data_IF_857527742296
#
_entry.id   IF_857527742296
#
_cell.length_a   1.000
_cell.length_b   1.000
_cell.length_c   1.000
_cell.angle_alpha   90.00
_cell.angle_beta   90.00
_cell.angle_gamma   90.00
#
_symmetry.space_group_name_H-M   'P 1'
#
loop_
_entity.id
_entity.type
_entity.pdbx_description
1 polymer ?
#
# COMPACT_ATOMS: atom_id res chain seq x y z
N UNK A 1 10.40 -4.53 5.57
CA UNK A 1 10.88 -5.64 5.11
C UNK A 1 12.11 -5.72 4.15
N UNK A 2 13.08 -6.43 4.50
CA UNK A 2 14.70 -6.33 4.07
C UNK A 2 14.81 -8.02 3.63
N UNK A 3 15.23 -7.62 2.08
CA UNK A 3 15.92 -8.81 1.39
C UNK A 3 17.64 -8.85 0.91
N UNK A 4 18.47 -9.25 1.28
CA UNK A 4 19.73 -9.94 0.74
C UNK A 4 20.25 -11.15 0.33
N UNK A 5 20.89 -10.75 -0.74
CA UNK A 5 21.63 -12.00 -1.15
C UNK A 5 23.06 -12.06 -0.72
N UNK A 6 23.89 -13.16 -0.78
CA UNK A 6 25.38 -13.36 -0.74
C UNK A 6 26.30 -13.00 -1.15
N UNK A 7 25.73 -12.00 -2.19
CA UNK A 7 26.77 -10.79 -3.17
C UNK A 7 26.60 -9.37 -2.51
N UNK A 8 25.28 -9.43 -1.38
CA UNK A 8 25.14 -8.14 -1.04
C UNK A 8 24.12 -7.26 -1.62
N UNK A 9 23.39 -7.81 -2.60
CA UNK A 9 22.74 -6.99 -3.13
C UNK A 9 21.45 -7.09 -2.00
N UNK A 10 20.24 -5.89 -1.40
CA UNK A 10 19.75 -5.60 -0.66
C UNK A 10 18.55 -4.83 -1.50
N UNK A 11 17.29 -5.54 -0.99
CA UNK A 11 15.63 -5.02 -1.69
C UNK A 11 15.18 -4.81 -0.48
N UNK A 12 14.22 -3.67 -0.10
CA UNK A 12 13.93 -3.30 1.18
C UNK A 12 14.92 -2.69 1.76
N UNK A 13 14.35 -1.86 3.38
CA UNK A 13 14.95 -1.26 3.89
C UNK A 13 13.92 -1.36 5.61
N UNK A 14 14.89 -1.44 6.27
CA UNK A 14 14.53 -1.41 7.65
C UNK A 14 14.46 0.15 8.75
N UNK A 15 15.63 0.64 8.94
CA UNK A 15 15.84 1.94 9.68
C UNK A 15 16.08 2.90 8.25
N UNK A 16 16.65 2.86 7.20
CA UNK A 16 17.07 3.63 6.30
C UNK A 16 18.37 4.13 6.68
N UNK A 17 19.08 3.34 7.60
CA UNK A 17 20.78 3.84 7.87
C UNK A 17 21.75 2.93 8.19
N UNK A 18 21.87 3.33 9.35
CA UNK A 18 23.54 2.44 9.10
C UNK A 18 23.76 0.87 9.30
N UNK A 19 21.97 0.69 10.01
CA UNK A 19 21.70 -0.60 10.78
C UNK A 19 21.44 -1.19 9.45
N UNK A 20 21.48 -1.25 8.33
CA UNK A 20 21.16 -2.07 7.22
C UNK A 20 23.03 -2.28 6.75
N UNK A 21 23.56 -1.56 7.17
CA UNK A 21 25.31 -1.20 6.52
C UNK A 21 25.64 -3.04 7.28
N UNK A 22 25.94 -2.35 8.63
CA UNK A 22 26.09 -3.43 10.06
C UNK A 22 24.90 -4.43 9.91
N UNK A 23 24.19 -4.69 9.90
CA UNK A 23 23.52 -5.86 9.20
C UNK A 23 24.23 -7.25 8.04
N UNK A 24 24.30 -6.17 7.18
CA UNK A 24 25.35 -6.76 5.77
C UNK A 24 26.23 -6.89 6.25
N UNK A 25 26.77 -6.71 7.03
CA UNK A 25 28.89 -6.85 7.38
C UNK A 25 28.46 -7.97 8.60
N UNK A 26 27.46 -8.36 9.09
CA UNK A 26 27.56 -9.20 10.30
C UNK A 26 26.90 -10.89 8.99
N UNK A 27 26.15 -9.96 8.44
CA UNK A 27 25.30 -11.56 7.86
C UNK A 27 26.09 -11.69 6.66
N UNK A 28 27.11 -11.35 5.94
CA UNK A 28 28.23 -11.72 5.00
C UNK A 28 29.11 -11.72 5.84
N UNK A 29 29.99 -11.86 7.11
CA UNK A 29 30.50 -12.11 7.90
C UNK A 29 30.04 -13.59 8.60
N UNK A 30 28.71 -13.83 8.20
CA UNK A 30 28.95 -15.51 8.65
C UNK A 30 28.15 -15.23 10.31
N UNK A 31 28.14 -14.26 10.71
CA UNK A 31 27.93 -13.74 12.15
C UNK A 31 26.25 -14.21 12.43
N UNK A 32 25.58 -14.08 11.87
CA UNK A 32 24.16 -13.79 11.87
C UNK A 32 23.25 -14.80 10.90
N UNK A 33 22.48 -16.12 11.60
CA UNK A 33 21.61 -16.56 10.92
C UNK A 33 22.07 -17.49 10.05
N UNK A 34 22.69 -18.32 10.00
CA UNK A 34 23.68 -19.01 8.98
C UNK A 34 23.08 -19.99 8.42
N UNK A 35 22.19 -20.97 9.43
CA UNK A 35 21.65 -22.07 8.83
C UNK A 35 19.94 -22.12 9.77
N UNK A 36 19.53 -21.09 10.50
CA UNK A 36 18.15 -21.53 10.89
C UNK A 36 17.87 -19.93 11.18
N UNK A 37 16.57 -19.45 11.37
CA UNK A 37 16.31 -18.32 11.85
C UNK A 37 16.39 -18.16 12.96
N UNK A 38 16.90 -16.54 12.91
CA UNK A 38 17.14 -15.77 14.28
C UNK A 38 16.69 -14.61 14.55
N UNK A 39 16.08 -14.52 15.96
CA UNK A 39 15.85 -13.23 16.32
C UNK A 39 17.17 -12.55 16.72
N UNK A 40 16.78 -10.91 16.73
CA UNK A 40 18.54 -10.20 16.77
C UNK A 40 17.49 -8.92 16.92
N UNK A 41 18.19 -8.18 18.30
CA UNK A 41 18.10 -6.78 18.75
C UNK A 41 18.91 -5.79 18.36
N UNK A 42 18.74 -4.51 17.95
CA UNK A 42 19.55 -3.68 17.63
C UNK A 42 19.37 -2.68 18.93
N UNK A 43 20.30 -1.64 19.40
CA UNK A 43 20.02 -0.57 20.76
C UNK A 43 19.91 -1.36 21.64
N UNK A 44 20.37 -2.37 22.05
CA UNK A 44 20.41 -3.11 23.71
C UNK A 44 21.21 -1.89 24.69
N UNK A 45 21.80 -1.20 24.16
CA UNK A 45 22.97 0.04 24.90
C UNK A 45 22.63 1.23 24.70
N UNK A 46 22.33 2.30 25.13
CA UNK A 46 22.47 3.29 24.69
C UNK A 46 23.56 3.68 23.83
N UNK A 47 24.50 3.36 23.97
CA UNK A 47 25.89 3.61 22.79
C UNK A 47 25.85 3.07 21.73
N UNK A 48 24.74 1.62 21.65
CA UNK A 48 24.77 1.27 19.95
C UNK A 48 23.91 2.03 19.44
N UNK A 49 22.78 2.40 20.34
CA UNK A 49 21.38 3.25 19.45
C UNK A 49 22.11 4.60 19.11
N UNK A 50 23.25 5.15 19.76
CA UNK A 50 23.06 6.26 19.41
C UNK A 50 24.48 6.16 18.34
N UNK A 51 25.06 5.44 17.79
CA UNK A 51 26.22 4.73 16.96
C UNK A 51 25.60 4.49 15.41
N UNK A 52 24.27 3.54 16.21
CA UNK A 52 23.46 3.12 14.76
C UNK A 52 22.21 4.51 14.16
N UNK A 53 22.52 5.62 14.80
CA UNK A 53 21.15 6.40 14.61
C UNK A 53 20.13 6.07 14.96
N UNK A 54 19.58 5.44 16.30
CA UNK A 54 18.37 4.80 16.49
C UNK A 54 17.39 5.81 16.90
N UNK A 55 16.53 6.67 16.44
CA UNK A 55 16.16 7.80 17.33
C UNK A 55 15.07 7.48 18.98
N UNK A 56 16.07 7.98 19.81
CA UNK A 56 15.13 8.44 21.16
C UNK A 56 15.67 7.19 21.80
N UNK A 57 16.48 6.68 21.85
CA UNK A 57 16.71 5.68 22.58
C UNK A 57 16.42 4.54 22.24
N UNK A 58 16.28 4.04 20.97
CA UNK A 58 14.98 2.88 20.96
C UNK A 58 15.48 1.73 20.48
N UNK A 59 15.19 0.36 20.46
CA UNK A 59 15.82 -0.65 19.88
C UNK A 59 15.04 -0.91 18.52
N UNK A 60 15.35 -2.06 17.66
CA UNK A 60 14.86 -2.44 16.49
C UNK A 60 15.19 -4.08 16.70
N UNK A 61 14.27 -4.44 16.99
CA UNK A 61 13.85 -5.46 16.90
C UNK A 61 13.57 -6.34 15.43
N UNK A 62 14.45 -7.46 14.50
CA UNK A 62 14.22 -8.37 13.27
C UNK A 62 14.57 -9.77 13.63
N UNK A 63 13.57 -10.05 12.64
CA UNK A 63 13.76 -11.96 12.53
C UNK A 63 14.31 -11.93 10.89
N UNK A 64 15.55 -12.58 11.53
CA UNK A 64 16.53 -12.87 9.73
C UNK A 64 16.26 -14.52 9.59
N UNK A 65 15.50 -15.27 8.65
CA UNK A 65 15.32 -16.35 7.90
C UNK A 65 16.12 -16.00 6.79
N UNK A 66 17.38 -17.31 7.23
CA UNK A 66 18.18 -17.53 5.97
C UNK A 66 17.37 -18.42 5.16
N UNK A 67 17.16 -17.98 3.59
CA UNK A 67 16.57 -19.13 3.02
C UNK A 67 17.46 -19.82 1.69
N UNK A 68 17.93 -21.40 1.63
CA UNK A 68 18.75 -21.35 0.42
C UNK A 68 17.65 -21.99 -0.82
N UNK A 69 17.86 -21.43 -1.67
CA UNK A 69 17.36 -21.68 -2.85
C UNK A 69 17.20 -23.79 -3.42
N UNK A 70 16.39 -23.80 -2.74
CA UNK A 70 15.95 -25.55 -2.52
C UNK A 70 14.39 -25.30 -3.11
N UNK A 71 13.61 -26.52 -3.79
CA UNK A 71 12.45 -26.68 -4.39
C UNK A 71 11.61 -26.76 -3.54
N UNK A 72 11.65 -26.98 -2.21
CA UNK A 72 10.36 -26.57 -1.18
C UNK A 72 10.88 -25.01 -1.12
N UNK A 73 11.48 -24.40 -0.62
CA UNK A 73 11.88 -23.05 -0.77
C UNK A 73 11.35 -21.95 -2.13
N UNK A 74 11.42 -22.43 -3.45
CA UNK A 74 11.01 -21.87 -4.71
C UNK A 74 9.67 -22.07 -4.44
N UNK A 75 8.62 -23.71 -4.54
CA UNK A 75 7.22 -23.85 -3.97
C UNK A 75 6.68 -22.58 -2.91
N UNK A 76 7.73 -22.17 -1.55
CA UNK A 76 7.40 -21.32 -0.93
C UNK A 76 6.64 -20.06 -1.46
N UNK A 77 8.08 -19.46 -2.23
CA UNK A 77 7.98 -18.11 -2.95
C UNK A 77 7.20 -17.99 -3.53
N UNK A 78 6.77 -18.77 -4.61
CA UNK A 78 6.22 -19.39 -5.94
C UNK A 78 4.99 -19.03 -5.47
N UNK A 79 4.47 -19.32 -4.56
CA UNK A 79 2.86 -19.37 -3.70
C UNK A 79 2.71 -18.30 -3.21
N UNK A 80 3.43 -17.27 -2.71
CA UNK A 80 3.42 -15.69 -2.27
C UNK A 80 2.73 -15.21 -3.35
N UNK A 81 4.29 -15.40 -4.81
CA UNK A 81 3.78 -14.42 -5.93
C UNK A 81 2.63 -14.69 -6.43
N UNK A 82 2.35 -15.83 -6.97
CA UNK A 82 0.76 -16.12 -7.41
C UNK A 82 -0.13 -15.41 -6.61
N UNK A 83 -0.16 -15.38 -5.15
CA UNK A 83 -0.97 -14.61 -4.30
C UNK A 83 -1.29 -13.03 -4.57
N UNK A 84 0.25 -12.75 -4.29
CA UNK A 84 0.11 -11.36 -4.73
C UNK A 84 -0.53 -10.65 -6.13
N UNK A 85 0.04 -12.04 -7.23
CA UNK A 85 -0.61 -11.42 -8.21
C UNK A 85 -1.94 -11.50 -8.82
N UNK A 86 -2.49 -11.90 -7.83
CA UNK A 86 -4.03 -12.25 -7.95
C UNK A 86 -4.76 -10.95 -6.94
N UNK A 87 -3.73 -10.00 -6.27
CA UNK A 87 -4.17 -9.19 -5.37
C UNK A 87 -4.67 -9.38 -4.26
N UNK A 88 -4.43 -10.68 -3.81
CA UNK A 88 -4.64 -11.19 -2.32
C UNK A 88 -3.97 -10.88 -1.08
N UNK A 89 -4.33 -10.78 -0.02
CA UNK A 89 -3.31 -10.95 1.35
C UNK A 89 -3.70 -12.09 1.94
N UNK A 90 -2.13 -12.76 2.16
CA UNK A 90 -1.83 -13.70 2.52
C UNK A 90 -1.24 -13.93 3.93
N UNK A 91 -1.58 -14.53 4.97
CA UNK A 91 -1.25 -14.29 6.38
C UNK A 91 -0.01 -15.61 6.25
N UNK A 92 1.19 -15.49 6.99
CA UNK A 92 2.10 -16.74 6.85
C UNK A 92 2.61 -16.58 8.32
N UNK A 93 2.38 -17.47 9.11
CA UNK A 93 3.25 -18.01 10.50
C UNK A 93 3.88 -18.65 9.87
N UNK A 94 4.89 -18.63 10.86
CA UNK A 94 6.16 -19.42 11.15
C UNK A 94 7.21 -19.71 12.36
N UNK A 95 6.65 -21.37 12.50
CA UNK A 95 7.61 -21.34 13.99
C UNK A 95 9.27 -20.89 13.64
N UNK A 96 9.86 -20.27 13.97
CA UNK A 96 11.21 -20.18 14.13
C UNK A 96 12.14 -21.14 14.48
N UNK A 97 11.81 -21.63 15.41
CA UNK A 97 12.73 -22.66 15.77
C UNK A 97 12.77 -23.68 15.01
N UNK A 98 11.85 -24.49 14.11
CA UNK A 98 11.72 -25.32 13.28
C UNK A 98 11.80 -24.67 12.02
N UNK A 99 11.27 -23.55 11.23
CA UNK A 99 11.72 -23.31 10.14
C UNK A 99 10.69 -23.84 9.21
N UNK A 100 8.79 -24.48 10.59
CA UNK A 100 7.76 -24.71 9.76
C UNK A 100 6.97 -23.41 9.73
N UNK A 101 6.35 -23.61 8.67
CA UNK A 101 5.66 -22.23 7.75
C UNK A 101 3.82 -22.73 7.51
N UNK A 102 2.83 -22.14 7.58
CA UNK A 102 1.78 -22.18 7.62
C UNK A 102 1.12 -20.75 6.46
N UNK A 103 0.16 -20.72 6.00
CA UNK A 103 -0.27 -19.90 5.29
C UNK A 103 -1.70 -20.06 5.15
N UNK A 104 -2.28 -18.42 5.81
CA UNK A 104 -4.07 -18.32 5.43
C UNK A 104 -4.44 -17.05 4.62
N UNK A 105 -5.29 -17.43 3.72
CA UNK A 105 -5.86 -15.98 3.08
C UNK A 105 -6.62 -15.36 4.38
N UNK A 106 -6.36 -13.83 3.81
CA UNK A 106 -6.97 -12.84 5.02
C UNK A 106 -7.76 -11.73 4.01
N UNK A 107 -8.24 -11.11 4.50
CA UNK A 107 -9.20 -10.15 3.86
C UNK A 107 -8.19 -9.18 4.21
N UNK A 108 -7.84 -8.36 5.34
CA UNK A 108 -7.11 -7.60 5.77
C UNK A 108 -5.37 -7.59 5.94
N UNK A 109 -4.62 -6.33 5.82
CA UNK A 109 -2.85 -6.44 5.91
C UNK A 109 -3.13 -5.99 7.65
N UNK A 110 -2.53 -6.93 8.43
CA UNK A 110 -2.26 -7.37 9.69
C UNK A 110 -0.88 -6.44 10.09
N UNK A 111 -0.26 -5.99 10.71
CA UNK A 111 0.96 -5.64 11.35
C UNK A 111 1.53 -6.78 12.14
N UNK A 112 2.91 -6.95 11.48
CA UNK A 112 3.82 -7.77 11.58
C UNK A 112 3.49 -8.17 13.37
N UNK A 113 3.68 -9.36 13.55
CA UNK A 113 3.67 -10.17 15.16
C UNK A 113 4.61 -11.06 15.43
N UNK A 114 5.32 -11.00 16.32
CA UNK A 114 6.37 -11.98 16.73
C UNK A 114 6.34 -12.55 18.54
N UNK A 115 5.66 -13.51 18.37
CA UNK A 115 5.72 -14.05 20.06
C UNK A 115 6.97 -14.63 20.83
N UNK A 116 7.81 -13.70 21.55
CA UNK A 116 9.20 -14.25 21.95
C UNK A 116 9.28 -15.61 22.67
N UNK A 117 8.08 -16.05 23.30
CA UNK A 117 7.64 -17.32 24.11
C UNK A 117 7.50 -18.42 23.17
N UNK A 118 6.81 -18.46 22.28
CA UNK A 118 6.33 -19.79 21.32
C UNK A 118 7.61 -19.76 20.41
N UNK A 119 7.96 -18.18 19.87
CA UNK A 119 9.17 -17.92 18.59
C UNK A 119 8.31 -18.33 17.39
N UNK A 120 6.77 -18.05 17.42
CA UNK A 120 6.10 -17.75 16.11
C UNK A 120 6.08 -16.28 15.81
N UNK A 121 6.21 -16.09 14.42
CA UNK A 121 6.04 -14.85 13.59
C UNK A 121 4.83 -14.96 12.77
N UNK A 122 4.03 -14.15 12.58
CA UNK A 122 2.83 -13.90 12.10
C UNK A 122 2.89 -12.51 11.24
N UNK A 123 2.80 -12.69 10.02
CA UNK A 123 3.76 -11.92 8.52
C UNK A 123 2.13 -11.75 7.61
N UNK A 124 1.81 -11.05 7.33
CA UNK A 124 0.93 -10.15 6.22
C UNK A 124 1.43 -9.88 5.08
N UNK A 125 1.46 -10.81 4.36
CA UNK A 125 2.07 -10.13 2.92
C UNK A 125 0.56 -9.96 2.37
N UNK A 126 0.56 -8.72 1.21
CA UNK A 126 -0.75 -8.08 0.69
C UNK A 126 0.08 -7.47 -0.76
N UNK A 127 -1.07 -7.18 -1.75
CA UNK A 127 -0.64 -6.44 -2.59
C UNK A 127 -0.49 -5.16 -2.87
N UNK A 128 0.56 -4.43 -3.10
CA UNK A 128 0.94 -2.98 -3.63
C UNK A 128 -0.06 -2.53 -3.34
N UNK A 129 -0.65 -1.60 -2.65
CA UNK A 129 -1.70 -0.38 -3.02
C UNK A 129 -1.78 0.55 -4.65
N UNK A 130 -2.95 0.61 -4.77
CA UNK A 130 -2.97 0.51 -6.20
C UNK A 130 -3.52 2.01 -5.98
N UNK A 131 -3.35 3.43 -7.15
CA UNK A 131 -3.83 4.51 -7.27
C UNK A 131 -4.23 4.46 -8.50
N UNK A 132 -5.39 4.53 -8.93
CA UNK A 132 -6.24 4.71 -10.25
C UNK A 132 -6.73 5.70 -10.59
N UNK A 133 -6.45 6.46 -11.52
CA UNK A 133 -6.21 8.12 -11.67
C UNK A 133 -7.17 7.73 -13.14
N UNK A 134 -8.44 8.20 -12.83
CA UNK A 134 -9.36 8.67 -14.19
C UNK A 134 -9.05 10.42 -14.71
N UNK A 135 -8.37 10.32 -15.84
CA UNK A 135 -8.28 11.26 -16.67
C UNK A 135 -6.78 11.93 -16.49
N UNK A 136 -6.24 12.79 -17.96
CA UNK A 136 -4.97 13.02 -18.26
C UNK A 136 -4.96 14.34 -17.82
N UNK A 137 -4.12 15.06 -16.89
CA UNK A 137 -3.80 16.59 -16.92
C UNK A 137 -3.03 16.89 -16.33
N UNK A 138 -2.51 17.75 -16.00
CA UNK A 138 -1.16 18.43 -15.02
C UNK A 138 -1.48 17.88 -13.43
N UNK A 139 -2.74 18.16 -12.69
CA UNK A 139 -2.60 17.74 -11.49
C UNK A 139 -2.60 16.34 -11.57
N UNK A 140 -3.16 15.34 -12.45
CA UNK A 140 -3.05 13.70 -12.54
C UNK A 140 -1.40 13.37 -12.76
N UNK A 141 -0.58 14.32 -13.37
CA UNK A 141 0.57 13.75 -13.48
C UNK A 141 1.56 13.97 -12.14
N UNK A 142 1.10 15.24 -11.54
CA UNK A 142 2.16 15.17 -10.62
C UNK A 142 1.29 14.70 -8.78
N UNK A 143 0.36 13.93 -9.36
CA UNK A 143 -0.60 12.63 -8.49
C UNK A 143 0.27 11.72 -8.82
N UNK A 144 0.80 11.10 -9.81
CA UNK A 144 0.93 10.10 -10.09
C UNK A 144 2.71 10.05 -10.05
N UNK A 145 3.40 10.84 -9.72
CA UNK A 145 4.71 11.26 -9.59
C UNK A 145 5.06 10.74 -8.06
N UNK A 146 4.09 11.82 -7.33
CA UNK A 146 4.04 11.30 -6.05
C UNK A 146 3.63 10.15 -5.23
N UNK A 147 2.66 9.89 -6.06
CA UNK A 147 1.66 8.20 -5.90
C UNK A 147 3.15 7.21 -5.94
N UNK A 148 4.00 7.15 -6.65
CA UNK A 148 4.84 6.20 -7.17
C UNK A 148 5.85 6.41 -5.94
N UNK A 149 6.28 7.33 -5.69
CA UNK A 149 7.40 7.47 -4.44
C UNK A 149 6.35 7.09 -3.06
N UNK A 150 5.64 7.13 -3.25
CA UNK A 150 4.82 6.76 -1.76
C UNK A 150 4.48 5.29 -1.77
N UNK A 151 5.05 4.90 -3.20
CA UNK A 151 4.90 3.55 -3.10
C UNK A 151 3.72 2.71 -3.78
N UNK A 152 2.57 3.64 -4.47
CA UNK A 152 2.06 2.81 -5.27
C UNK A 152 1.74 2.40 -6.28
N UNK A 153 0.79 1.26 -6.98
CA UNK A 153 0.85 0.84 -8.16
C UNK A 153 0.01 1.78 -9.14
N UNK A 154 0.47 2.47 -9.77
CA UNK A 154 -0.14 3.21 -10.45
C UNK A 154 -0.98 3.62 -11.93
N UNK A 155 -2.56 3.24 -11.91
CA UNK A 155 -3.08 3.44 -13.04
C UNK A 155 -3.60 4.49 -13.33
N UNK A 156 -3.07 4.79 -15.13
CA UNK A 156 -3.81 6.02 -15.31
C UNK A 156 -4.81 5.69 -16.65
N UNK A 157 -6.52 6.12 -16.49
CA UNK A 157 -7.49 6.04 -17.62
C UNK A 157 -7.57 6.95 -18.14
N UNK A 158 -7.83 7.03 -19.18
CA UNK A 158 -8.41 8.13 -20.37
C UNK A 158 -8.45 7.57 -21.45
N UNK A 159 -10.34 7.69 -22.01
CA UNK A 159 -10.55 7.34 -22.57
C UNK A 159 -10.53 8.00 -24.33
N UNK A 160 -9.75 9.15 -24.14
CA UNK A 160 -9.69 10.36 -24.87
C UNK A 160 -7.89 9.97 -25.43
N UNK A 161 -7.60 9.73 -26.67
CA UNK A 161 -6.39 9.04 -27.21
C UNK A 161 -5.43 10.46 -27.35
N UNK A 162 -5.88 11.60 -27.58
CA UNK A 162 -5.04 13.18 -27.32
C UNK A 162 -4.38 13.13 -26.50
N UNK A 163 -5.17 12.81 -25.53
CA UNK A 163 -4.79 13.32 -24.08
C UNK A 163 -3.91 12.37 -23.42
N UNK A 164 -3.94 10.96 -23.60
CA UNK A 164 -2.71 9.95 -22.93
C UNK A 164 -1.89 9.87 -23.69
N UNK A 165 -2.00 9.92 -25.14
CA UNK A 165 -0.45 10.16 -25.78
C UNK A 165 0.47 11.90 -25.07
N UNK A 166 -0.04 12.62 -24.68
CA UNK A 166 0.60 13.43 -23.69
C UNK A 166 0.87 12.84 -22.93
N UNK A 167 0.43 11.72 -21.91
CA UNK A 167 0.79 11.78 -20.60
C UNK A 167 2.06 11.21 -20.99
N UNK A 168 3.21 11.37 -20.17
CA UNK A 168 3.95 11.14 -20.02
C UNK A 168 5.05 10.89 -18.04
N UNK A 169 4.56 9.94 -17.51
CA UNK A 169 5.12 9.47 -16.09
C UNK A 169 5.43 8.24 -16.08
N UNK A 170 6.67 7.91 -15.82
CA UNK A 170 7.70 7.32 -15.50
C UNK A 170 7.13 6.06 -14.67
N UNK A 171 6.96 4.91 -15.10
CA UNK A 171 6.39 3.70 -13.92
C UNK A 171 4.99 4.06 -14.00
N UNK A 172 3.95 4.73 -14.94
CA UNK A 172 2.66 4.69 -14.85
C UNK A 172 1.68 3.66 -15.70
N UNK A 173 1.61 2.97 -15.33
CA UNK A 173 0.47 2.05 -16.48
C UNK A 173 -0.61 2.83 -16.84
N UNK A 174 -0.68 3.43 -18.25
CA UNK A 174 -2.33 4.30 -19.15
C UNK A 174 -2.58 3.10 -19.41
N UNK A 175 -3.52 3.27 -19.42
CA UNK A 175 -4.84 2.43 -20.17
C UNK A 175 -6.38 3.75 -20.79
N UNK A 176 -6.35 2.70 -22.25
CA UNK A 176 -7.25 3.37 -23.15
C UNK A 176 -8.64 2.73 -22.88
N UNK A 177 -9.30 3.19 -21.92
CA UNK A 177 -10.92 2.41 -21.80
C UNK A 177 -11.50 3.33 -21.03
N UNK A 178 -13.15 3.28 -21.03
CA UNK A 178 -14.22 3.44 -20.35
C UNK A 178 -13.93 3.58 -18.94
N UNK A 179 -14.22 4.95 -17.75
CA UNK A 179 -14.01 4.81 -16.82
C UNK A 179 -14.48 3.74 -16.24
N UNK A 180 -15.58 3.16 -16.65
CA UNK A 180 -16.32 2.03 -15.45
C UNK A 180 -15.97 1.05 -15.98
N UNK A 181 -15.60 0.45 -17.23
CA UNK A 181 -15.03 -1.18 -17.33
C UNK A 181 -13.40 -0.92 -17.14
N UNK A 182 -12.86 0.03 -16.63
CA UNK A 182 -11.30 0.11 -16.05
C UNK A 182 -11.34 0.44 -14.84
N UNK A 183 -12.04 0.80 -14.16
CA UNK A 183 -12.57 0.39 -12.77
C UNK A 183 -12.41 -0.43 -11.88
N UNK A 184 -13.91 -1.45 -12.49
CA UNK A 184 -13.62 -2.85 -12.78
C UNK A 184 -12.57 -3.76 -12.89
N UNK A 185 -12.03 -3.55 -13.92
CA UNK A 185 -10.38 -4.41 -14.44
C UNK A 185 -9.67 -3.71 -13.11
N UNK A 186 -9.11 -2.69 -13.06
CA UNK A 186 -7.98 -2.57 -12.15
C UNK A 186 -8.38 -1.77 -10.71
N UNK A 187 -9.15 -1.85 -9.76
CA UNK A 187 -9.53 -0.54 -9.19
C UNK A 187 -10.98 -1.13 -8.52
N UNK A 188 -11.38 -2.53 -7.97
CA UNK A 188 -12.09 -3.59 -7.71
C UNK A 188 -12.28 -3.92 -6.38
N UNK A 189 -10.60 -3.79 -5.67
CA UNK A 189 -10.04 -4.59 -4.35
C UNK A 189 -9.94 -3.50 -3.18
N UNK A 190 -9.78 -4.24 -2.28
CA UNK A 190 -9.91 -3.37 -0.96
C UNK A 190 -8.56 -2.36 -1.21
N UNK A 191 -7.58 -2.56 -1.64
CA UNK A 191 -6.27 -1.92 -1.75
C UNK A 191 -6.39 -0.83 -2.66
N UNK A 192 -7.23 -0.51 -3.65
CA UNK A 192 -7.46 0.41 -4.49
C UNK A 192 -7.87 1.46 -4.00
N UNK A 193 -7.10 2.18 -4.58
CA UNK A 193 -7.68 4.01 -4.31
C UNK A 193 -8.15 4.65 -5.69
N UNK A 194 -9.26 5.04 -6.08
CA UNK A 194 -9.73 5.80 -7.12
C UNK A 194 -10.42 6.75 -7.04
N UNK A 195 -9.30 7.55 -7.85
CA UNK A 195 -9.65 9.62 -8.26
C UNK A 195 -9.89 9.71 -9.50
N UNK A 196 -10.77 10.85 -9.60
CA UNK A 196 -11.42 11.14 -11.17
C UNK A 196 -11.18 12.70 -11.18
N UNK A 197 -10.30 13.11 -12.12
CA UNK A 197 -9.82 13.90 -12.03
C UNK A 197 -10.00 15.10 -13.69
N UNK A 198 -10.78 14.59 -13.96
CA UNK A 198 -10.69 15.32 -16.02
C UNK A 198 -11.33 16.58 -15.98
N UNK A 199 -12.30 16.64 -14.94
CA UNK A 199 -13.31 18.13 -15.17
C UNK A 199 -14.11 17.67 -16.00
N UNK A 200 -14.74 16.55 -16.85
CA UNK A 200 -15.70 16.40 -17.54
C UNK A 200 -16.41 15.11 -16.58
N UNK A 201 -18.16 15.70 -16.36
CA UNK A 201 -18.74 15.19 -15.44
C UNK A 201 -18.76 13.77 -16.27
N UNK A 202 -19.21 13.82 -17.30
CA UNK A 202 -19.65 12.31 -18.14
C UNK A 202 -18.58 11.20 -17.89
N UNK A 203 -17.10 11.82 -18.25
CA UNK A 203 -15.91 10.77 -17.70
C UNK A 203 -16.06 10.35 -16.46
N UNK A 204 -16.05 11.52 -15.13
CA UNK A 204 -15.54 11.41 -13.87
C UNK A 204 -17.10 10.47 -13.18
N UNK A 205 -18.08 10.95 -13.75
CA UNK A 205 -19.27 10.32 -13.08
C UNK A 205 -19.40 8.67 -13.43
N UNK A 206 -19.25 8.31 -14.76
CA UNK A 206 -19.14 7.31 -15.18
C UNK A 206 -17.79 6.27 -14.71
N UNK A 207 -16.85 6.48 -14.16
CA UNK A 207 -16.25 5.68 -13.02
C UNK A 207 -16.26 5.98 -11.64
N UNK A 208 -17.01 7.15 -11.18
CA UNK A 208 -16.99 7.33 -9.67
C UNK A 208 -18.59 6.32 -9.32
N UNK A 209 -19.36 6.27 -10.35
CA UNK A 209 -20.43 5.17 -10.06
C UNK A 209 -20.29 4.34 -10.23
N UNK A 210 -19.32 3.34 -10.81
CA UNK A 210 -18.68 2.19 -10.40
C UNK A 210 -17.53 1.88 -9.25
N UNK A 211 -16.43 2.36 -9.19
CA UNK A 211 -15.70 2.85 -7.80
C UNK A 211 -16.40 2.89 -6.67
N UNK A 212 -18.23 3.44 -6.84
CA UNK A 212 -18.25 3.76 -5.03
C UNK A 212 -19.17 2.23 -5.20
N UNK A 213 -19.12 1.47 -6.04
CA UNK A 213 -19.56 -0.25 -5.83
C UNK A 213 -18.66 -1.13 -5.83
N UNK A 214 -17.55 -0.45 -5.52
CA UNK A 214 -16.81 -1.80 -5.57
C UNK A 214 -15.89 -1.26 -3.99
N UNK A 215 -14.93 -2.68 -3.97
CA UNK A 215 -14.53 -2.35 -1.94
C UNK A 215 -12.95 -1.64 -1.78
N UNK A 216 -13.17 -0.60 -3.36
CA UNK A 216 -11.98 0.29 -3.28
C UNK A 216 -11.79 1.20 -1.52
N UNK A 217 -10.51 1.09 -1.23
CA UNK A 217 -10.59 1.86 0.18
C UNK A 217 -10.98 2.99 0.14
N UNK A 218 -10.35 4.16 -1.23
CA UNK A 218 -11.11 5.53 -1.00
C UNK A 218 -11.39 5.90 -2.68
N UNK A 219 -12.54 6.83 -2.46
CA UNK A 219 -12.88 7.16 -4.07
C UNK A 219 -13.49 8.72 -3.68
N UNK A 220 -12.42 8.96 -4.53
CA UNK A 220 -12.40 10.57 -4.48
C UNK A 220 -12.77 11.32 -5.84
N UNK A 221 -12.70 13.05 -5.53
CA UNK A 221 -13.36 13.50 -7.07
C UNK A 221 -13.12 15.35 -6.81
N UNK A 222 -11.80 15.03 -7.73
CA UNK A 222 -11.92 16.96 -7.92
C UNK A 222 -13.38 17.72 -8.43
N UNK A 223 -12.69 18.64 -7.62
CA UNK A 223 -14.42 20.22 -7.67
C UNK A 223 -14.18 20.77 -7.07
N UNK A 224 -15.07 22.19 -6.93
CA UNK A 224 -15.56 23.34 -5.69
C UNK A 224 -16.94 22.37 -5.05
N UNK A 225 -16.92 22.91 -3.72
CA UNK A 225 -18.36 22.07 -3.18
C UNK A 225 -19.55 22.25 -4.16
N UNK A 226 -20.43 23.50 -4.92
CA UNK A 226 -20.59 23.41 -5.64
C UNK A 226 -20.46 22.83 -6.70
N UNK A 227 -19.66 21.92 -7.27
CA UNK A 227 -19.53 21.15 -8.20
C UNK A 227 -20.12 19.66 -7.32
N UNK A 228 -19.30 19.72 -6.48
CA UNK A 228 -19.02 18.41 -5.47
C UNK A 228 -20.63 17.75 -5.25
N UNK A 229 -21.96 19.00 -4.88
CA UNK A 229 -23.02 18.76 -4.20
C UNK A 229 -23.83 18.69 -5.90
N UNK A 230 -23.53 19.46 -7.08
CA UNK A 230 -24.40 18.64 -8.12
C UNK A 230 -23.18 17.71 -8.50
N UNK A 231 -22.60 16.70 -8.38
CA UNK A 231 -22.35 15.67 -8.50
C UNK A 231 -23.07 14.57 -7.68
N UNK A 232 -23.56 14.42 -6.19
CA UNK A 232 -23.73 14.21 -5.54
C UNK A 232 -25.47 13.47 -5.78
N UNK A 233 -25.77 14.63 -6.23
CA UNK A 233 -26.88 14.88 -7.02
C UNK A 233 -27.11 14.24 -8.14
N UNK A 234 -26.58 14.32 -9.36
CA UNK A 234 -26.58 13.35 -10.31
C UNK A 234 -26.35 11.67 -10.20
N UNK A 235 -25.50 11.28 -9.77
CA UNK A 235 -24.83 10.07 -8.96
C UNK A 235 -26.07 9.32 -7.81
N UNK A 236 -27.07 10.40 -7.62
CA UNK A 236 -28.71 10.08 -6.68
C UNK A 236 -29.62 9.38 -8.46
N UNK A 237 -29.44 10.18 -9.29
CA UNK A 237 -30.55 9.76 -10.53
C UNK A 237 -29.89 8.55 -11.00
N UNK A 238 -28.13 8.30 -10.96
CA UNK A 238 -27.79 6.94 -11.35
C UNK A 238 -28.18 5.69 -10.41
N UNK A 239 -29.34 5.96 -9.89
CA UNK A 239 -29.45 4.69 -8.51
C UNK A 239 -28.25 4.19 -8.19
N UNK A 240 -26.80 5.53 -7.38
CA UNK A 240 -26.45 5.12 -6.60
C UNK A 240 -27.14 5.46 -4.35
N UNK A 241 -27.05 4.32 -3.99
CA UNK A 241 -27.74 4.42 -1.96
C UNK A 241 -26.93 5.70 -1.67
N UNK A 242 -27.65 6.31 -0.62
CA UNK A 242 -26.71 7.36 0.09
C UNK A 242 -25.20 6.98 0.81
N UNK A 243 -25.63 5.47 1.45
CA UNK A 243 -24.31 4.85 1.49
C UNK A 243 -23.19 4.65 1.29
N UNK A 244 -23.47 4.57 -0.26
CA UNK A 244 -22.39 4.32 -1.57
C UNK A 244 -22.02 5.93 -1.80
N UNK A 245 -22.74 6.98 -1.77
CA UNK A 245 -22.45 8.35 -2.33
C UNK A 245 -21.55 8.79 -0.73
N UNK A 246 -21.99 8.44 0.87
CA UNK A 246 -20.88 8.98 1.60
C UNK A 246 -19.64 8.79 1.76
N UNK A 247 -19.54 7.79 0.74
CA UNK A 247 -17.87 7.38 0.64
C UNK A 247 -17.06 8.06 -0.62
N UNK A 248 -18.16 8.89 -0.66
CA UNK A 248 -17.34 9.96 -2.26
C UNK A 248 -16.77 11.21 -1.06
N UNK A 249 -15.37 11.33 -1.41
CA UNK A 249 -14.48 12.55 -1.39
C UNK A 249 -14.63 13.34 -1.67
N UNK A 250 -15.32 14.38 -1.97
CA UNK A 250 -15.56 15.57 -2.88
C UNK A 250 -16.18 16.76 -1.97
N UNK A 251 -15.11 18.27 -2.32
CA UNK A 251 -14.23 18.05 -3.03
C UNK A 251 -12.64 17.24 -2.28
N UNK A 252 -12.18 16.29 -3.02
CA UNK A 252 -11.36 15.44 -2.79
C UNK A 252 -10.18 16.83 -2.46
N UNK A 253 -8.80 15.95 -1.55
CA UNK A 253 -7.91 16.52 -0.70
C UNK A 253 -7.96 17.03 0.52
N UNK A 254 -7.23 17.13 1.33
CA UNK A 254 -6.76 17.74 2.81
C UNK A 254 -7.21 19.40 2.33
N UNK A 255 -8.03 20.12 2.99
CA UNK A 255 -7.79 21.73 2.84
C UNK A 255 -7.00 22.49 3.29
N UNK A 256 -5.46 22.51 2.91
CA UNK A 256 -4.64 23.06 2.86
C UNK A 256 -4.67 24.41 2.18
N UNK A 257 -5.81 24.91 1.68
CA UNK A 257 -5.55 25.90 0.50
C UNK A 257 -4.73 25.75 -0.32
N UNK A 258 -4.66 24.46 -1.52
CA UNK A 258 -3.95 24.56 -2.74
C UNK A 258 -4.68 24.93 -3.63
N UNK A 259 -4.03 25.92 -4.42
CA UNK A 259 -4.46 26.46 -5.74
C UNK A 259 -3.52 25.97 -6.84
N UNK A 260 -2.09 25.64 -6.75
CA UNK A 260 -1.33 25.13 -7.95
C UNK A 260 -1.22 23.62 -8.44
N UNK A 261 -1.25 22.71 -9.71
CA UNK A 261 -1.58 21.33 -10.02
C UNK A 261 -0.61 20.57 -8.61
N UNK A 262 0.78 20.75 -7.97
CA UNK A 262 1.38 20.48 -7.43
C UNK A 262 1.05 20.33 -5.90
N UNK A 263 0.28 21.48 -5.19
CA UNK A 263 -0.43 21.86 -3.97
C UNK A 263 -1.71 21.26 -4.16
N UNK A 264 -2.58 20.82 -4.96
CA UNK A 264 -3.61 19.97 -5.06
C UNK A 264 -3.17 18.33 -5.11
N UNK A 265 -2.23 18.32 -5.55
CA UNK A 265 -1.46 16.77 -5.36
C UNK A 265 -0.81 16.21 -4.62
N UNK A 266 -0.33 17.42 -3.54
CA UNK A 266 -0.30 16.71 -2.03
C UNK A 266 -1.33 16.98 -1.37
N UNK A 267 -2.46 17.60 -1.28
CA UNK A 267 -3.40 17.96 -0.72
C UNK A 267 -4.30 16.76 -0.91
N UNK A 268 -4.31 15.83 -2.20
CA UNK A 268 -5.25 14.58 -2.29
C UNK A 268 -4.02 13.35 -1.97
N UNK A 269 -3.09 13.04 -1.78
CA UNK A 269 -2.35 12.45 -1.21
C UNK A 269 -2.28 11.92 0.12
N UNK A 270 -2.44 13.24 0.87
CA UNK A 270 -2.25 13.37 2.24
C UNK A 270 -3.39 12.78 2.57
N UNK A 271 -4.88 13.00 2.18
CA UNK A 271 -6.40 12.33 2.60
C UNK A 271 -5.78 11.11 2.16
N UNK A 272 -6.04 10.33 0.93
CA UNK A 272 -6.03 9.44 0.86
C UNK A 272 -4.71 8.41 1.68
N UNK A 273 -3.59 9.16 2.30
CA UNK A 273 -2.62 8.76 3.53
C UNK A 273 -3.14 8.15 4.51
N UNK A 274 -4.01 9.25 4.73
CA UNK A 274 -4.72 9.74 6.45
C UNK A 274 -5.60 8.71 6.42
N UNK A 275 -6.50 8.82 5.19
CA UNK A 275 -7.53 7.30 5.11
C UNK A 275 -6.91 5.98 5.55
N UNK A 276 -5.64 5.93 4.33
CA UNK A 276 -5.44 4.13 4.53
C UNK A 276 -5.06 3.94 5.99
N UNK A 277 -3.99 5.18 6.56
CA UNK A 277 -3.57 4.68 7.92
C UNK A 277 -4.58 4.45 9.13
N UNK A 278 -6.30 5.43 9.22
CA UNK A 278 -6.73 5.52 9.61
C UNK A 278 -7.85 3.43 9.30
N UNK A 279 -7.39 2.85 8.61
CA UNK A 279 -8.33 1.72 8.20
C UNK A 279 -7.54 0.78 8.92
N UNK A 280 -5.73 1.04 8.71
CA UNK A 280 -4.90 -0.09 9.08
C UNK A 280 -5.43 -0.03 11.01
N UNK A 281 -5.62 0.96 11.39
CA UNK A 281 -5.42 1.41 13.04
C UNK A 281 -6.80 0.94 13.53
N UNK A 282 -7.63 1.24 12.37
CA UNK A 282 -9.88 0.28 12.52
C UNK A 282 -9.43 -0.90 12.79
N UNK A 283 -8.78 -1.73 12.14
CA UNK A 283 -8.73 -3.51 11.98
C UNK A 283 -7.75 -3.70 13.39
N UNK A 284 -7.08 -2.75 13.54
CA UNK A 284 -6.21 -2.87 14.91
C UNK A 284 -6.88 -3.04 16.19
N UNK A 285 -7.52 -2.24 15.97
CA UNK A 285 -8.63 -2.07 16.97
C UNK A 285 -9.51 -2.75 17.16
N UNK A 286 -10.42 -2.98 16.44
CA UNK A 286 -10.87 -4.60 16.01
C UNK A 286 -10.52 -5.46 16.87
N UNK A 287 -8.99 -5.87 16.10
CA UNK A 287 -8.98 -7.34 16.57
C UNK A 287 -8.56 -7.44 17.96
N UNK A 288 -7.93 -5.71 18.53
CA UNK A 288 -7.70 -6.41 20.25
C UNK A 288 -9.21 -6.21 20.97
N UNK A 289 -10.29 -5.70 20.17
CA UNK A 289 -11.82 -5.74 20.89
C UNK A 289 -11.58 -7.51 20.72
N UNK A 290 -11.97 -8.20 20.17
CA UNK A 290 -11.99 -9.79 19.18
C UNK A 290 -11.08 -10.31 20.58
N UNK A 291 -9.73 -10.20 20.83
CA UNK A 291 -8.66 -10.98 21.60
C UNK A 291 -9.07 -10.66 23.14
N UNK A 292 -9.82 -9.55 23.45
CA UNK A 292 -10.76 -9.20 24.98
C UNK A 292 -11.06 -9.57 24.99
N UNK A 293 -12.01 -10.26 24.18
CA UNK A 293 -13.42 -11.13 24.53
C UNK A 293 -14.65 -10.26 25.08
N UNK A 294 -14.72 -9.69 24.00
CA UNK A 294 -16.22 -8.23 24.00
C UNK A 294 -17.42 -8.90 23.95
#
# INVERSE_FOLDING_TARGET
LLTCNRDGRIEGSLSGGCVEDDLLEKLTAGQLAQDRAQFFRYGETEEEAEQLGLPCGGHLDIVIEPHTPTPPSRVHFDHLVDRLAMRACVERTVLLKTGTFDYRDVEDHADLRYDHDSGVLVQTYGPQDRLFVIGTNMVSAYVAEIAIALGYDVVVCDPRPDRLEDFHVAGVKTVREMPDDAVRRYASDSHSAVVALTHDPRIDDMGLMEALKTDAFYVGAMGSDRTSANRRERLRQLDLSESEIRRLHAPIGLPIGSKTPPEIAIAVLAEITAVRKQRATGARLAVERIAAGA
#
